data_IF_892366562817
#
_entry.id   IF_892366562817
#
_cell.length_a   1.000
_cell.length_b   1.000
_cell.length_c   1.000
_cell.angle_alpha   90.00
_cell.angle_beta   90.00
_cell.angle_gamma   90.00
#
_symmetry.space_group_name_H-M   'P 1'
#
loop_
_entity.id
_entity.type
_entity.pdbx_description
1 polymer ?
#
# COMPACT_ATOMS: atom_id res chain seq x y z
N UNK A 1 53.01 41.89 -36.00
CA UNK A 1 53.02 41.75 -34.55
C UNK A 1 51.56 40.89 -34.42
N UNK A 2 51.58 40.08 -33.91
CA UNK A 2 51.33 39.34 -32.32
C UNK A 2 51.05 40.30 -31.23
N UNK A 3 49.82 40.38 -30.85
CA UNK A 3 49.28 39.10 -29.96
C UNK A 3 48.43 39.41 -29.46
N UNK A 4 47.21 38.65 -28.91
CA UNK A 4 47.28 37.52 -28.03
C UNK A 4 45.79 36.94 -27.59
N UNK A 5 46.02 35.39 -27.39
CA UNK A 5 45.10 34.40 -26.45
C UNK A 5 43.90 34.80 -25.51
N UNK A 6 43.09 34.38 -25.37
CA UNK A 6 42.28 34.17 -24.51
C UNK A 6 41.28 32.89 -24.43
N UNK A 7 41.31 31.59 -23.86
CA UNK A 7 40.13 31.05 -23.81
C UNK A 7 39.10 31.13 -23.28
N UNK A 8 37.91 30.61 -23.46
CA UNK A 8 37.01 30.18 -22.46
C UNK A 8 36.08 28.47 -23.02
N UNK A 9 35.72 28.57 -21.49
CA UNK A 9 36.19 27.05 -21.25
C UNK A 9 34.01 26.52 -21.47
N UNK A 10 34.15 25.78 -22.67
CA UNK A 10 33.18 25.33 -22.64
C UNK A 10 32.62 24.05 -21.42
N UNK A 11 31.59 24.80 -20.94
CA UNK A 11 31.03 24.20 -19.42
C UNK A 11 30.74 22.47 -19.71
N UNK A 12 31.08 21.80 -19.20
CA UNK A 12 30.40 20.32 -18.56
C UNK A 12 29.03 20.07 -18.88
N UNK A 13 28.15 19.60 -19.84
CA UNK A 13 26.78 19.31 -19.46
C UNK A 13 27.38 17.89 -18.37
N UNK A 14 26.63 18.15 -17.19
CA UNK A 14 26.55 17.06 -16.28
C UNK A 14 24.85 16.60 -16.71
N UNK A 15 25.35 15.43 -16.84
CA UNK A 15 24.07 14.49 -16.81
C UNK A 15 24.00 14.04 -15.55
N UNK A 16 22.59 14.70 -15.82
CA UNK A 16 21.83 14.83 -14.01
C UNK A 16 20.82 13.19 -14.34
N UNK A 17 21.58 12.31 -13.29
CA UNK A 17 20.69 11.30 -13.33
C UNK A 17 19.49 11.48 -12.50
N UNK A 18 18.14 11.40 -13.46
CA UNK A 18 17.35 10.94 -12.47
C UNK A 18 16.59 10.25 -11.92
N UNK A 19 16.88 10.18 -10.35
CA UNK A 19 16.29 8.91 -9.75
C UNK A 19 14.94 8.81 -9.78
N UNK A 20 14.59 7.85 -10.97
CA UNK A 20 12.83 7.93 -10.69
C UNK A 20 13.16 6.87 -9.22
N UNK A 21 12.75 7.36 -8.35
CA UNK A 21 12.06 6.88 -7.22
C UNK A 21 11.00 5.59 -7.54
N UNK A 22 10.71 4.55 -7.83
CA UNK A 22 9.71 3.62 -7.93
C UNK A 22 9.27 3.93 -6.46
N UNK A 23 8.31 4.36 -6.27
CA UNK A 23 7.47 4.44 -5.11
C UNK A 23 7.04 2.89 -5.18
N UNK A 24 7.57 2.00 -4.39
CA UNK A 24 6.66 0.56 -3.60
C UNK A 24 5.15 0.79 -2.87
N UNK A 25 4.53 0.14 -3.47
CA UNK A 25 3.47 0.43 -2.79
C UNK A 25 3.07 0.43 -1.56
N UNK A 26 3.00 1.26 -1.16
CA UNK A 26 3.04 1.97 0.55
C UNK A 26 2.25 1.39 0.89
N UNK A 27 1.87 0.29 1.67
CA UNK A 27 1.57 -0.11 2.42
C UNK A 27 1.20 0.11 3.42
N UNK A 28 0.01 0.58 4.01
CA UNK A 28 -0.09 1.69 5.00
C UNK A 28 -1.04 0.65 6.35
N UNK A 29 0.24 0.45 7.48
CA UNK A 29 -0.25 -0.22 8.25
C UNK A 29 -1.12 0.13 9.07
N UNK A 30 -2.53 -0.05 9.83
CA UNK A 30 -3.34 0.46 10.79
C UNK A 30 -2.65 0.24 11.76
N UNK A 31 -2.86 0.80 12.84
CA UNK A 31 -2.76 0.58 14.82
C UNK A 31 -3.55 -0.89 14.52
N UNK A 32 -2.85 -1.80 15.45
CA UNK A 32 -3.47 -3.18 15.73
C UNK A 32 -5.06 -2.91 16.79
N UNK A 33 -6.11 -3.54 16.23
CA UNK A 33 -7.15 -3.20 17.19
C UNK A 33 -7.55 -4.49 17.19
N UNK A 34 -8.17 -5.11 18.73
CA UNK A 34 -9.08 -6.49 18.86
C UNK A 34 -8.16 -7.30 18.39
N UNK A 35 -6.67 -7.41 18.46
CA UNK A 35 -5.85 -8.69 17.73
C UNK A 35 -5.81 -9.02 16.39
N UNK A 36 -6.31 -7.89 15.55
CA UNK A 36 -6.14 -8.05 13.95
C UNK A 36 -5.14 -6.31 14.10
N UNK A 37 -4.46 -6.93 12.69
CA UNK A 37 -4.26 -5.79 11.84
C UNK A 37 -4.69 -5.83 10.87
N UNK A 38 -5.09 -3.99 10.38
CA UNK A 38 -5.72 -4.11 9.26
C UNK A 38 -4.45 -3.39 8.17
N UNK A 39 -4.41 -4.07 6.90
CA UNK A 39 -2.97 -3.57 6.11
C UNK A 39 -4.09 -2.76 5.00
N UNK A 40 -3.94 -1.68 4.84
CA UNK A 40 -4.47 -0.85 3.32
C UNK A 40 -3.43 -0.99 2.31
N UNK A 41 -4.10 -1.71 1.39
CA UNK A 41 -2.93 -2.35 0.03
C UNK A 41 -3.50 -1.01 -0.74
N UNK A 42 -4.17 -0.11 -1.09
CA UNK A 42 -4.51 0.95 -2.36
C UNK A 42 -5.61 1.42 -1.89
N UNK A 43 -6.12 2.54 -2.35
CA UNK A 43 -7.10 3.88 -2.19
C UNK A 43 -7.01 4.42 -0.90
N UNK A 44 -8.30 5.29 -0.80
CA UNK A 44 -8.11 6.72 0.03
C UNK A 44 -9.39 5.72 1.30
N UNK A 45 -9.24 4.12 1.64
CA UNK A 45 -9.92 4.04 2.95
C UNK A 45 -9.19 4.58 3.98
N UNK A 46 -10.01 4.89 5.39
CA UNK A 46 -9.76 5.25 6.43
C UNK A 46 -9.04 3.65 7.82
N UNK A 47 -7.81 4.33 8.20
CA UNK A 47 -8.35 2.62 9.20
C UNK A 47 -9.34 2.54 9.87
N UNK A 48 -10.27 3.50 10.63
CA UNK A 48 -11.24 3.22 11.13
C UNK A 48 -12.72 2.71 10.04
N UNK A 49 -12.70 3.09 8.91
CA UNK A 49 -13.96 2.38 8.16
C UNK A 49 -13.39 1.00 7.17
N UNK A 50 -12.07 0.90 7.35
CA UNK A 50 -11.62 -0.35 7.17
C UNK A 50 -11.86 -1.62 8.06
N UNK A 51 -11.81 -1.23 9.13
CA UNK A 51 -12.07 -2.48 10.44
C UNK A 51 -13.44 -2.24 11.06
N UNK A 52 -14.33 -1.52 10.10
CA UNK A 52 -15.80 -0.99 10.65
C UNK A 52 -16.46 -2.49 9.99
N UNK A 53 -15.80 -1.90 8.35
CA UNK A 53 -15.92 -3.15 7.25
C UNK A 53 -15.81 -3.92 7.33
N UNK A 54 -14.62 -4.75 7.79
CA UNK A 54 -13.93 -5.65 8.38
C UNK A 54 -15.08 -6.39 9.51
N UNK A 55 -15.41 -5.31 10.33
CA UNK A 55 -16.61 -5.96 11.73
C UNK A 55 -17.77 -6.40 11.39
N UNK A 56 -18.37 -6.47 9.70
CA UNK A 56 -19.77 -6.69 9.50
C UNK A 56 -19.41 -8.23 9.05
N UNK A 57 -18.39 -8.64 8.90
CA UNK A 57 -18.25 -10.42 7.90
C UNK A 57 -18.24 -11.35 8.94
N UNK A 58 -19.58 -11.80 8.22
CA UNK A 58 -19.78 -13.18 9.07
C UNK A 58 -19.17 -14.41 8.75
N UNK A 59 -17.87 -14.90 9.40
CA UNK A 59 -17.57 -16.05 9.03
C UNK A 59 -17.89 -17.10 8.90
N UNK A 60 -19.96 -17.51 8.77
CA UNK A 60 -20.20 -18.55 9.19
C UNK A 60 -21.45 -18.56 7.48
N UNK A 61 -20.90 -17.18 7.57
CA UNK A 61 -21.64 -17.06 5.90
C UNK A 61 -21.75 -17.12 4.46
N UNK A 62 -21.62 -16.30 3.49
CA UNK A 62 -21.29 -16.76 1.95
C UNK A 62 -19.94 -16.69 1.96
N UNK A 63 -18.72 -17.05 1.46
CA UNK A 63 -17.33 -17.20 0.75
C UNK A 63 -17.43 -15.49 0.20
N UNK A 64 -18.32 -15.04 -0.33
CA UNK A 64 -17.73 -13.63 -0.64
C UNK A 64 -19.26 -12.95 -0.05
N UNK A 65 -18.87 -11.30 0.44
CA UNK A 65 -19.62 -11.26 1.22
C UNK A 65 -19.52 -9.46 0.84
N UNK A 66 -21.09 -8.95 0.21
CA UNK A 66 -21.00 -7.23 -0.01
C UNK A 66 -21.10 -6.87 1.42
N UNK A 67 -19.72 -6.17 1.68
CA UNK A 67 -19.91 -5.30 2.53
C UNK A 67 -19.83 -3.77 2.19
N UNK A 68 -21.00 -3.01 1.98
CA UNK A 68 -20.64 -1.52 1.08
C UNK A 68 -20.59 -1.75 0.03
N UNK A 69 -19.60 -0.91 -0.63
CA UNK A 69 -18.95 -1.03 -1.81
C UNK A 69 -17.72 -2.12 -2.27
N UNK A 70 -17.74 -3.00 -0.69
CA UNK A 70 -16.45 -3.76 -0.38
C UNK A 70 -16.79 -5.42 -0.87
N UNK A 71 -16.59 -6.09 -1.83
CA UNK A 71 -16.32 -7.71 -1.79
C UNK A 71 -15.46 -7.96 -0.59
N UNK A 72 -15.56 -8.64 0.46
CA UNK A 72 -14.84 -9.46 1.36
C UNK A 72 -14.81 -10.95 1.24
N UNK A 73 -13.86 -11.62 1.46
CA UNK A 73 -13.71 -13.02 1.66
C UNK A 73 -12.41 -13.12 2.33
N UNK A 74 -12.69 -14.67 3.37
CA UNK A 74 -11.68 -14.85 3.88
C UNK A 74 -10.47 -15.56 2.64
N UNK A 75 -9.37 -15.29 2.52
CA UNK A 75 -8.79 -15.08 1.90
C UNK A 75 -7.54 -17.07 2.07
N UNK A 76 -7.11 -17.92 1.08
CA UNK A 76 -6.28 -18.43 1.16
C UNK A 76 -4.78 -18.27 1.09
N UNK A 77 -4.24 -16.78 1.54
CA UNK A 77 -3.45 -16.18 1.28
C UNK A 77 -2.26 -17.04 1.87
N UNK A 78 -1.00 -17.55 0.83
CA UNK A 78 0.06 -18.63 1.04
C UNK A 78 1.18 -18.14 2.31
N UNK A 79 1.36 -16.59 2.12
CA UNK A 79 2.16 -15.96 2.87
C UNK A 79 1.22 -14.72 4.05
N UNK A 80 1.51 -14.99 5.32
CA UNK A 80 1.69 -14.51 6.20
C UNK A 80 -0.68 -14.92 6.87
N UNK A 81 -0.84 -14.53 7.95
CA UNK A 81 -2.01 -14.97 7.84
C UNK A 81 -3.20 -13.93 8.18
N UNK A 82 -3.71 -13.65 6.44
CA UNK A 82 -4.63 -13.04 6.25
C UNK A 82 -5.62 -13.91 6.33
N UNK A 83 -6.83 -12.85 7.50
CA UNK A 83 -7.66 -13.86 7.51
C UNK A 83 -8.65 -13.24 6.60
N UNK A 84 -8.71 -12.35 6.38
CA UNK A 84 -9.82 -11.28 5.26
C UNK A 84 -9.12 -10.20 4.47
N UNK A 85 -10.36 -10.05 3.43
CA UNK A 85 -9.19 -9.52 2.02
C UNK A 85 -10.52 -8.86 1.55
N UNK A 86 -10.89 -7.64 1.28
CA UNK A 86 -12.00 -6.30 1.03
C UNK A 86 -11.12 -6.25 -0.36
N UNK A 87 -12.29 -5.53 -0.90
CA UNK A 87 -11.41 -5.11 -1.96
C UNK A 87 -13.00 -4.52 -2.91
N UNK A 88 -12.67 -3.21 -3.17
CA UNK A 88 -13.34 -2.54 -4.23
C UNK A 88 -12.91 -1.82 -5.24
N UNK A 89 -13.61 -1.36 -5.85
CA UNK A 89 -13.52 -0.81 -7.39
C UNK A 89 -12.31 0.35 -6.88
N UNK A 90 -12.08 1.24 -5.45
CA UNK A 90 -11.76 2.34 -5.09
C UNK A 90 -10.44 2.33 -4.27
N UNK A 91 -10.69 1.41 -3.59
CA UNK A 91 -9.54 0.73 -2.38
C UNK A 91 -9.72 -0.43 -2.24
N UNK A 92 -8.64 -1.49 -1.65
CA UNK A 92 -8.05 -3.03 -1.44
C UNK A 92 -7.82 -2.75 0.69
N UNK A 93 -8.22 -3.34 1.01
CA UNK A 93 -7.46 -3.78 2.11
C UNK A 93 -7.58 -4.99 3.12
N UNK A 94 -6.48 -5.33 3.62
CA UNK A 94 -6.39 -7.43 4.29
C UNK A 94 -6.23 -6.85 5.63
N UNK A 95 -7.04 -7.69 6.45
CA UNK A 95 -7.07 -7.87 7.38
C UNK A 95 -6.15 -9.25 8.38
N UNK A 96 -5.15 -9.25 8.85
CA UNK A 96 -3.98 -10.05 9.13
C UNK A 96 -4.64 -10.49 10.88
N UNK A 97 -4.20 -11.70 11.86
CA UNK A 97 -4.05 -11.68 13.00
C UNK A 97 -2.83 -10.84 13.40
N UNK A 98 -3.29 -10.03 14.07
CA UNK A 98 -1.82 -8.92 14.53
C UNK A 98 -1.13 -9.89 15.80
N UNK A 99 -0.30 -10.61 15.07
CA UNK A 99 0.89 -11.47 15.82
C UNK A 99 1.61 -10.08 15.94
N UNK A 100 2.01 -10.31 17.59
CA UNK A 100 3.18 -9.30 18.15
C UNK A 100 4.30 -9.98 17.14
N UNK A 101 5.39 -9.18 16.55
CA UNK A 101 6.69 -9.40 15.98
C UNK A 101 7.42 -10.35 17.19
N UNK A 102 7.66 -11.38 17.15
CA UNK A 102 8.33 -12.22 18.13
C UNK A 102 10.27 -12.04 17.52
#
# INVERSE_FOLDING_TARGET
MRYLFVPVASAALLLGSAAVSSAEPSVNHCPPQDQSQVDIVNGPISCADAYATAGQYQAEGEKYQQIGPFTCYTGNAMTLPIVLSCASGASDFAVNNAIPAQ
#
